data_IF_025813340023
#
_entry.id   IF_025813340023
#
_cell.length_a   1.000
_cell.length_b   1.000
_cell.length_c   1.000
_cell.angle_alpha   90.00
_cell.angle_beta   90.00
_cell.angle_gamma   90.00
#
_symmetry.space_group_name_H-M   'P 1'
#
loop_
_entity.id
_entity.type
_entity.pdbx_description
1 polymer ?
#
# COMPACT_ATOMS: atom_id res chain seq x y z
N UNK A 1 5.41 -9.10 -21.60
CA UNK A 1 6.62 -8.93 -20.99
C UNK A 1 5.89 -7.72 -19.89
N UNK A 2 5.29 -8.49 -19.07
CA UNK A 2 3.86 -8.17 -17.53
C UNK A 2 4.76 -7.40 -16.47
N UNK A 3 6.20 -6.91 -16.64
CA UNK A 3 6.84 -6.57 -15.51
C UNK A 3 6.04 -5.81 -14.63
N UNK A 4 4.72 -4.97 -14.83
CA UNK A 4 3.76 -4.13 -14.24
C UNK A 4 2.19 -4.43 -13.84
N UNK A 5 2.42 -5.93 -14.25
CA UNK A 5 0.74 -7.01 -14.37
C UNK A 5 0.54 -7.06 -12.89
N UNK A 6 -0.65 -7.53 -13.13
CA UNK A 6 -1.16 -7.91 -11.67
C UNK A 6 -0.64 -8.48 -10.81
N UNK A 7 0.34 -9.04 -11.35
CA UNK A 7 1.00 -10.37 -10.24
C UNK A 7 1.66 -9.40 -9.84
N UNK A 8 2.56 -8.20 -10.04
CA UNK A 8 3.52 -7.20 -9.58
C UNK A 8 2.88 -6.74 -8.58
N UNK A 9 1.32 -6.19 -8.44
CA UNK A 9 0.81 -5.53 -7.91
C UNK A 9 0.55 -6.11 -6.85
N UNK A 10 -0.09 -7.58 -6.72
CA UNK A 10 -0.40 -8.64 -5.27
C UNK A 10 0.83 -8.88 -4.79
N UNK A 11 1.97 -9.08 -5.60
CA UNK A 11 3.18 -9.29 -4.73
C UNK A 11 3.71 -7.77 -3.77
N UNK A 12 3.66 -6.51 -4.48
CA UNK A 12 3.63 -5.20 -4.13
C UNK A 12 2.93 -5.21 -2.49
N UNK A 13 1.59 -5.55 -2.88
CA UNK A 13 0.56 -5.33 -1.93
C UNK A 13 0.72 -6.32 -0.57
N UNK A 14 1.19 -7.58 -1.13
CA UNK A 14 1.94 -8.71 -0.36
C UNK A 14 2.79 -8.32 0.78
N UNK A 15 4.11 -7.77 -0.20
CA UNK A 15 5.35 -7.18 0.89
C UNK A 15 5.34 -6.10 1.65
N UNK A 16 3.88 -5.08 1.20
CA UNK A 16 3.50 -3.86 1.94
C UNK A 16 2.75 -4.48 3.55
N UNK A 17 2.17 -5.32 3.25
CA UNK A 17 1.41 -5.60 4.31
C UNK A 17 2.34 -6.66 5.45
N UNK A 18 3.61 -7.36 4.70
CA UNK A 18 4.61 -7.87 5.50
C UNK A 18 5.42 -6.80 6.44
N UNK A 19 5.40 -5.83 5.34
CA UNK A 19 6.42 -4.87 6.00
C UNK A 19 5.48 -4.15 7.28
N UNK A 20 4.26 -4.32 7.37
CA UNK A 20 2.93 -3.54 8.66
C UNK A 20 3.15 -4.32 9.21
N UNK A 21 3.42 -6.17 9.06
CA UNK A 21 3.11 -6.73 10.15
C UNK A 21 4.19 -7.07 11.05
N UNK A 22 5.64 -6.20 10.91
CA UNK A 22 6.80 -6.40 11.24
C UNK A 22 7.79 -8.02 10.64
N UNK A 23 7.12 -8.24 9.73
CA UNK A 23 7.81 -9.26 9.43
C UNK A 23 8.78 -9.12 8.09
N UNK A 24 8.33 -7.90 7.37
CA UNK A 24 9.59 -7.90 6.36
C UNK A 24 9.90 -6.77 6.46
N UNK A 25 11.47 -6.19 6.08
CA UNK A 25 12.25 -4.74 6.11
C UNK A 25 11.98 -4.58 4.98
N UNK A 26 11.80 -2.92 4.43
CA UNK A 26 12.06 -2.35 3.31
C UNK A 26 13.36 -2.92 2.56
N UNK A 27 13.85 -3.40 2.99
CA UNK A 27 15.09 -3.59 2.14
C UNK A 27 14.55 -5.02 1.28
N UNK A 28 14.06 -6.15 1.98
CA UNK A 28 12.96 -7.56 1.64
C UNK A 28 12.46 -6.87 0.15
N UNK A 29 11.25 -5.84 0.82
CA UNK A 29 10.07 -5.78 0.04
C UNK A 29 10.66 -4.93 -1.47
N UNK A 30 11.69 -4.17 -1.36
CA UNK A 30 12.54 -3.95 -2.63
C UNK A 30 12.90 -4.46 -3.40
N UNK A 31 13.42 -5.77 -3.23
CA UNK A 31 14.22 -6.93 -3.49
C UNK A 31 13.45 -7.71 -3.90
N UNK A 32 12.42 -7.73 -3.78
CA UNK A 32 11.16 -8.29 -4.35
C UNK A 32 10.32 -7.91 -5.59
N UNK A 33 10.25 -6.76 -4.87
CA UNK A 33 9.69 -5.88 -6.26
C UNK A 33 10.14 -5.51 -7.59
N UNK A 34 11.45 -6.09 -7.29
CA UNK A 34 12.77 -4.83 -8.26
C UNK A 34 12.71 -3.74 -8.36
N UNK A 35 12.59 -3.19 -7.24
CA UNK A 35 13.01 -1.36 -7.53
C UNK A 35 13.80 -0.71 -6.58
N UNK A 36 14.57 0.56 -6.18
CA UNK A 36 15.10 1.00 -5.22
C UNK A 36 14.52 0.93 -4.28
N UNK A 37 15.45 0.86 -2.86
CA UNK A 37 14.79 1.11 -1.58
C UNK A 37 13.54 2.20 -1.25
N UNK A 38 14.55 3.63 -1.91
CA UNK A 38 13.82 4.45 -1.73
C UNK A 38 12.42 4.46 -2.74
N UNK A 39 12.08 3.91 -3.44
CA UNK A 39 11.02 3.47 -4.62
C UNK A 39 9.84 2.82 -4.05
N UNK A 40 10.29 1.66 -3.23
CA UNK A 40 9.47 0.65 -2.43
C UNK A 40 9.13 1.24 -1.48
N UNK A 41 10.04 2.08 -0.37
CA UNK A 41 9.23 3.05 0.74
C UNK A 41 7.90 3.73 0.16
N UNK A 42 8.14 4.55 -0.56
CA UNK A 42 6.77 5.48 -1.31
C UNK A 42 5.91 4.30 -1.48
N UNK A 43 6.14 3.31 -2.61
CA UNK A 43 5.17 2.24 -2.61
C UNK A 43 4.39 1.97 -1.77
N UNK A 44 5.08 1.33 -0.62
CA UNK A 44 4.38 0.66 0.62
C UNK A 44 4.05 1.31 1.54
N UNK A 45 4.29 3.08 1.86
CA UNK A 45 3.17 4.34 2.19
C UNK A 45 2.05 4.57 1.16
N UNK A 46 2.39 4.01 -0.30
CA UNK A 46 0.88 4.42 -0.58
C UNK A 46 0.04 3.58 -0.44
N UNK A 47 0.47 2.49 -0.08
CA UNK A 47 -0.49 1.12 -0.31
C UNK A 47 -1.15 0.70 1.32
N UNK A 48 -0.30 1.64 2.13
CA UNK A 48 -0.71 1.73 3.46
C UNK A 48 -2.49 1.71 3.70
N UNK A 49 -2.96 2.81 3.23
CA UNK A 49 -4.79 3.19 2.96
C UNK A 49 -5.76 2.09 2.11
N UNK A 50 -4.60 1.35 1.06
CA UNK A 50 -5.55 -0.24 0.31
C UNK A 50 -5.49 -1.37 1.36
N UNK A 51 -4.64 -1.52 2.19
CA UNK A 51 -4.56 -2.48 3.20
C UNK A 51 -5.46 -1.93 4.05
N UNK A 52 -5.52 -1.09 5.03
CA UNK A 52 -6.55 -1.09 5.78
C UNK A 52 -8.14 -0.97 5.39
N UNK A 53 -8.04 -0.15 3.81
CA UNK A 53 -9.38 -0.72 3.76
C UNK A 53 -10.09 -2.07 3.33
N UNK A 54 -8.87 -2.67 3.19
CA UNK A 54 -8.83 -4.14 2.57
C UNK A 54 -9.12 -4.70 4.12
N UNK A 55 -8.47 -4.81 4.63
CA UNK A 55 -8.53 -5.06 6.44
C UNK A 55 -10.14 -5.15 6.56
N UNK A 56 -10.46 -4.33 6.56
CA UNK A 56 -11.82 -3.50 7.08
C UNK A 56 -13.33 -4.07 5.86
N UNK A 57 -13.14 -4.11 5.10
CA UNK A 57 -14.02 -4.48 4.21
C UNK A 57 -14.12 -5.56 3.23
N UNK A 58 -12.91 -6.07 3.14
CA UNK A 58 -12.55 -7.82 2.10
C UNK A 58 -12.36 -9.12 2.98
N UNK A 59 -13.75 -9.86 2.91
CA UNK A 59 -13.95 -11.17 3.71
C UNK A 59 -12.30 -12.14 3.64
N UNK A 60 -11.52 -11.67 2.73
CA UNK A 60 -10.54 -12.38 1.82
C UNK A 60 -9.33 -11.99 2.26
N UNK A 61 -9.38 -10.63 2.91
CA UNK A 61 -8.04 -9.99 3.12
C UNK A 61 -7.09 -10.83 3.67
N UNK A 62 -7.50 -11.73 4.60
CA UNK A 62 -6.31 -12.92 5.72
C UNK A 62 -6.04 -13.61 4.94
N UNK A 63 -6.27 -14.04 3.11
CA UNK A 63 -5.79 -15.47 2.69
C UNK A 63 -4.81 -14.75 1.71
N UNK A 64 -4.70 -13.24 1.93
CA UNK A 64 -3.59 -12.95 0.77
C UNK A 64 -2.44 -13.23 1.45
N UNK A 65 -2.18 -13.05 3.32
CA UNK A 65 -1.42 -12.85 4.02
C UNK A 65 -1.76 -14.42 4.83
N UNK A 66 -1.29 -15.50 4.64
CA UNK A 66 -1.21 -16.73 5.17
C UNK A 66 -0.36 -16.79 5.82
N UNK A 67 1.01 -15.96 5.77
CA UNK A 67 1.74 -16.37 6.66
C UNK A 67 2.65 -15.15 7.93
N UNK A 68 1.12 -14.34 8.13
CA UNK A 68 1.12 -13.56 8.75
C UNK A 68 0.55 -13.59 10.33
N UNK A 69 1.47 -13.79 11.24
CA UNK A 69 0.57 -14.26 13.01
C UNK A 69 0.45 -12.77 13.26
N UNK A 70 1.29 -11.52 13.36
CA UNK A 70 1.63 -10.55 13.41
C UNK A 70 0.30 -9.51 12.77
N UNK A 71 -0.36 -8.81 13.65
CA UNK A 71 -1.66 -7.95 13.34
C UNK A 71 -0.80 -6.79 12.76
N UNK A 72 -1.24 -6.40 11.62
CA UNK A 72 -0.65 -5.61 10.92
C UNK A 72 -0.86 -3.60 11.62
N UNK A 73 0.43 -3.17 11.91
CA UNK A 73 0.32 -1.35 12.40
C UNK A 73 -0.45 -1.14 10.84
N UNK A 74 -1.35 -0.80 10.68
CA UNK A 74 -1.97 0.12 9.40
C UNK A 74 -2.28 1.24 10.14
N UNK A 75 -2.44 2.73 9.40
CA UNK A 75 -2.19 4.13 9.73
C UNK A 75 -4.10 3.71 10.17
N UNK A 76 -4.79 4.86 10.66
CA UNK A 76 -6.18 4.99 11.16
C UNK A 76 -6.35 5.66 9.33
N UNK A 77 -7.32 4.89 9.13
CA UNK A 77 -8.17 5.97 7.69
C UNK A 77 -8.59 6.97 8.28
N UNK A 78 -9.20 7.41 9.12
CA UNK A 78 -10.03 8.85 9.51
C UNK A 78 -8.56 9.81 9.24
N UNK A 79 -7.71 9.39 9.82
CA UNK A 79 -6.58 10.52 10.25
C UNK A 79 -6.02 10.98 8.38
N UNK A 80 -6.20 10.04 7.68
CA UNK A 80 -6.24 10.43 5.83
C UNK A 80 -7.37 10.41 5.45
N UNK A 81 -8.08 11.74 5.67
CA UNK A 81 -8.75 12.32 5.09
C UNK A 81 -7.96 12.32 3.70
N UNK A 82 -8.53 12.08 2.64
CA UNK A 82 -7.77 12.46 1.24
C UNK A 82 -9.08 13.87 0.59
N UNK A 83 -8.82 14.57 1.70
CA UNK A 83 -9.17 16.28 0.77
C UNK A 83 -8.82 16.00 -0.31
N UNK A 84 -9.66 15.63 -1.55
CA UNK A 84 -9.33 15.94 -2.77
C UNK A 84 -8.53 17.23 -2.79
N UNK A 85 -6.94 17.49 -3.45
CA UNK A 85 -6.52 18.70 -3.65
C UNK A 85 -7.41 19.05 -4.69
N UNK A 86 -8.59 19.81 -4.26
CA UNK A 86 -9.16 20.68 -5.60
C UNK A 86 -8.42 21.50 -6.18
N UNK A 87 -7.33 21.42 -7.09
CA UNK A 87 -6.35 22.64 -7.86
C UNK A 87 -7.99 23.29 -8.40
N UNK A 88 -8.18 24.45 -7.50
CA UNK A 88 -8.86 25.36 -7.90
C UNK A 88 -8.68 25.76 -9.31
N UNK A 89 -9.23 25.38 -10.10
CA UNK A 89 -8.66 25.59 -12.10
C UNK A 89 -10.36 26.59 -12.48
N UNK A 90 -9.68 27.86 -12.43
CA UNK A 90 -10.68 29.06 -13.30
C UNK A 90 -11.71 29.42 -12.72
N UNK A 91 -11.27 30.69 -13.00
CA UNK A 91 -11.99 31.74 -13.02
C UNK A 91 -12.99 32.45 -12.65
N UNK A 92 -13.11 33.59 -11.82
CA UNK A 92 -13.97 34.66 -12.01
C UNK A 92 -13.10 36.05 -12.65
N UNK A 93 -13.75 36.66 -14.01
CA UNK A 93 -12.97 37.93 -14.38
C UNK A 93 -13.99 39.04 -14.25
N UNK A 94 -14.53 39.71 -13.37
CA UNK A 94 -14.81 41.40 -14.08
C UNK A 94 -14.38 42.16 -13.61
#
# INVERSE_FOLDING_TARGET
DDRHGLGTLVATLRGAGLHYAGEATRRSVAADVGVRPTEAMLVIEALAPVLAVGRERDPYFEALFPDIETEMELPNLDDHTTTPTTTQSGNDEA
#
